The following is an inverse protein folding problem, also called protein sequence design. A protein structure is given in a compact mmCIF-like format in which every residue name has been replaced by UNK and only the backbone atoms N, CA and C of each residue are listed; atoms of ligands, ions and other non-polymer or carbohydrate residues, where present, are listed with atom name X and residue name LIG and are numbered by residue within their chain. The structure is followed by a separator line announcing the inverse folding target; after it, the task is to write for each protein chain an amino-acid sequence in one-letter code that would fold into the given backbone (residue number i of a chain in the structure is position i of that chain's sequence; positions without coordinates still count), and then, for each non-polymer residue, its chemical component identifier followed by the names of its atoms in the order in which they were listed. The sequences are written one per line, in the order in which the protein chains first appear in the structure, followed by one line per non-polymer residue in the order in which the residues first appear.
data_IF_949668307462
#
_entry.id   IF_949668307462
#
_cell.length_a   1.000
_cell.length_b   1.000
_cell.length_c   1.000
_cell.angle_alpha   90.00
_cell.angle_beta   90.00
_cell.angle_gamma   90.00
#
_symmetry.space_group_name_H-M   'P 1'
#
loop_
_entity.id
_entity.type
_entity.pdbx_description
1 polymer ?
#
# COMPACT_ATOMS: atom_id res chain seq x y z
N UNK A 1 34.84 8.12 17.23
CA UNK A 1 34.68 6.71 17.97
C UNK A 1 33.95 6.15 18.89
N UNK A 2 33.00 5.43 19.45
CA UNK A 2 32.27 5.15 20.68
C UNK A 2 33.01 4.06 21.12
N UNK A 3 34.27 3.19 21.91
CA UNK A 3 34.80 2.04 22.34
C UNK A 3 33.44 1.51 22.96
N UNK A 4 32.17 1.64 22.64
CA UNK A 4 31.08 0.66 23.14
C UNK A 4 30.77 -0.47 22.20
N UNK A 5 30.48 -2.05 23.09
CA UNK A 5 30.13 -3.00 23.16
C UNK A 5 28.45 -3.13 23.36
N UNK A 6 28.16 -3.20 21.90
CA UNK A 6 26.56 -4.06 22.74
C UNK A 6 26.10 -5.28 22.93
N UNK A 7 25.46 -6.22 23.78
CA UNK A 7 25.49 -7.15 24.20
C UNK A 7 23.81 -7.07 24.45
N UNK A 8 23.17 -7.85 23.22
CA UNK A 8 21.42 -8.25 22.66
C UNK A 8 21.43 -9.72 23.64
N UNK A 9 20.47 -9.57 25.12
CA UNK A 9 20.02 -10.68 25.30
C UNK A 9 18.44 -10.88 25.57
N UNK A 10 18.22 -11.65 24.40
CA UNK A 10 16.54 -12.35 24.19
C UNK A 10 15.90 -12.15 25.63
N UNK A 11 14.65 -11.52 25.64
CA UNK A 11 13.63 -11.60 26.59
C UNK A 11 13.35 -12.98 27.13
N UNK A 12 13.09 -13.57 28.48
CA UNK A 12 12.57 -14.93 28.25
C UNK A 12 11.25 -15.03 28.33
N UNK A 13 10.77 -13.91 28.56
CA UNK A 13 9.21 -13.62 28.16
C UNK A 13 8.72 -13.29 27.07
N UNK A 14 8.21 -13.54 26.36
CA UNK A 14 7.69 -12.29 24.96
C UNK A 14 6.36 -11.56 25.38
N UNK A 15 6.37 -10.05 25.15
CA UNK A 15 5.64 -9.13 25.10
C UNK A 15 5.00 -9.29 23.78
N UNK A 16 3.17 -9.26 24.33
CA UNK A 16 2.68 -8.74 22.87
C UNK A 16 2.46 -6.63 22.91
N UNK A 17 2.70 -6.41 21.55
CA UNK A 17 2.80 -4.77 20.92
C UNK A 17 1.80 -4.72 20.41
N UNK A 18 0.44 -4.23 20.66
CA UNK A 18 -1.11 -4.12 19.91
C UNK A 18 -0.79 -3.27 19.28
N UNK A 19 -1.01 -2.91 18.24
CA UNK A 19 -1.11 -2.08 16.66
C UNK A 19 -1.88 -0.65 17.30
N UNK A 20 -3.29 -0.77 17.84
CA UNK A 20 -3.34 0.83 18.55
C UNK A 20 -2.65 1.28 19.63
N UNK A 21 -1.19 0.73 20.14
CA UNK A 21 -0.88 1.36 21.07
C UNK A 21 0.74 2.34 20.03
N UNK A 22 0.94 1.42 19.10
CA UNK A 22 1.75 1.97 18.41
C UNK A 22 1.12 3.31 17.18
N UNK A 23 -0.07 3.26 17.21
CA UNK A 23 -0.75 4.04 16.17
C UNK A 23 -1.24 5.29 16.92
N UNK A 24 -1.50 5.06 18.21
CA UNK A 24 -2.02 6.00 19.11
C UNK A 24 -0.79 6.96 19.39
N UNK A 25 0.22 6.12 19.36
CA UNK A 25 1.72 6.68 19.62
C UNK A 25 1.75 8.39 19.21
N UNK A 26 2.86 9.13 20.51
CA UNK A 26 2.47 10.86 19.93
C UNK A 26 3.82 10.67 18.39
N UNK A 27 4.48 9.61 18.51
CA UNK A 27 5.95 9.41 17.61
C UNK A 27 4.46 9.17 16.10
N UNK A 28 3.44 7.89 16.31
CA UNK A 28 2.94 8.75 14.87
C UNK A 28 2.05 9.53 14.67
N UNK A 29 1.73 10.24 15.68
CA UNK A 29 0.67 10.92 15.60
C UNK A 29 1.26 12.54 14.90
N UNK A 30 2.45 13.04 15.63
CA UNK A 30 3.30 14.05 15.13
C UNK A 30 4.09 13.74 14.06
N UNK A 31 4.07 12.75 13.26
CA UNK A 31 4.80 12.36 12.34
C UNK A 31 4.46 12.96 10.78
N UNK A 32 5.47 13.63 10.28
CA UNK A 32 5.54 14.66 8.73
C UNK A 32 5.88 13.63 7.84
N UNK A 33 5.61 11.76 8.05
CA UNK A 33 5.91 11.16 7.10
C UNK A 33 4.17 11.25 5.71
N UNK A 34 4.67 11.14 4.38
CA UNK A 34 3.79 11.19 3.65
C UNK A 34 2.64 9.89 3.97
N UNK A 35 3.71 8.99 4.15
CA UNK A 35 2.38 7.68 4.05
C UNK A 35 3.48 6.87 5.55
N UNK A 36 2.97 7.28 6.80
CA UNK A 36 3.43 6.91 8.17
C UNK A 36 2.99 5.25 8.30
N UNK A 37 3.71 4.35 8.28
CA UNK A 37 3.93 3.01 8.62
C UNK A 37 4.65 2.90 10.18
N UNK A 38 3.69 2.77 11.46
CA UNK A 38 4.38 2.80 13.13
C UNK A 38 4.53 0.55 12.83
N UNK A 39 5.67 0.33 12.56
CA UNK A 39 6.45 -0.76 12.00
C UNK A 39 6.31 -1.59 13.27
N UNK A 40 6.88 -0.89 14.56
CA UNK A 40 6.97 -1.41 15.92
C UNK A 40 7.21 -0.65 16.59
N UNK A 41 7.96 -1.54 18.55
CA UNK A 41 8.62 -0.62 19.37
C UNK A 41 10.07 -0.86 19.93
N UNK A 42 10.66 0.11 19.67
CA UNK A 42 11.93 0.02 19.90
C UNK A 42 12.29 -0.96 20.93
N UNK A 43 13.98 -0.91 21.78
CA UNK A 43 13.88 -1.67 23.11
C UNK A 43 13.33 -0.73 24.68
N UNK A 44 13.56 0.68 24.00
CA UNK A 44 13.45 2.14 24.87
C UNK A 44 11.70 2.13 25.08
N UNK A 45 11.14 1.14 24.21
CA UNK A 45 9.56 1.41 24.34
C UNK A 45 9.08 2.96 23.38
N UNK A 46 9.65 3.17 22.38
CA UNK A 46 9.33 3.97 21.56
C UNK A 46 8.77 3.37 20.26
N UNK A 47 7.83 4.24 19.63
CA UNK A 47 7.48 3.59 18.48
C UNK A 47 8.33 3.85 17.40
N UNK A 48 8.67 2.73 16.21
CA UNK A 48 9.05 3.53 15.00
C UNK A 48 8.43 3.43 13.93
N UNK A 49 8.21 4.69 13.38
CA UNK A 49 7.49 5.21 12.31
C UNK A 49 8.16 4.65 11.14
N UNK A 50 7.99 4.68 10.16
CA UNK A 50 8.52 4.48 8.77
C UNK A 50 7.84 5.04 7.57
N UNK A 51 8.53 5.61 6.78
CA UNK A 51 7.37 6.76 5.26
C UNK A 51 7.12 5.87 4.33
N UNK A 52 6.65 5.07 4.06
CA UNK A 52 5.92 4.30 2.37
C UNK A 52 6.68 4.86 1.44
N UNK A 53 6.79 5.95 1.75
CA UNK A 53 6.86 7.06 0.35
C UNK A 53 9.02 7.03 -0.05
N UNK A 54 9.29 6.69 0.71
CA UNK A 54 11.17 6.40 0.96
C UNK A 54 11.51 5.30 0.89
N UNK A 55 10.57 3.70 0.70
CA UNK A 55 10.56 2.77 0.11
C UNK A 55 8.86 2.51 -0.78
N UNK A 56 9.02 2.93 -2.23
CA UNK A 56 7.86 2.53 -2.62
C UNK A 56 7.53 1.50 -3.06
N UNK A 57 8.39 0.12 -2.81
CA UNK A 57 8.11 -0.99 -2.84
C UNK A 57 8.92 -1.50 -1.57
N UNK A 58 8.03 -2.48 -0.97
CA UNK A 58 8.43 -3.37 0.18
C UNK A 58 8.16 -4.57 0.25
N UNK A 59 9.40 -5.57 0.01
CA UNK A 59 9.23 -6.82 0.00
C UNK A 59 9.12 -7.14 1.65
N UNK A 60 8.23 -7.83 1.80
CA UNK A 60 8.24 -8.32 3.23
C UNK A 60 7.83 -10.20 3.16
N UNK A 61 9.34 -10.32 3.84
CA UNK A 61 9.38 -12.02 3.62
C UNK A 61 9.72 -12.67 4.70
N UNK A 62 9.14 -13.62 5.55
CA UNK A 62 9.29 -14.43 6.44
C UNK A 62 9.16 -16.14 6.18
N UNK A 63 9.28 -16.97 7.05
CA UNK A 63 8.75 -18.06 7.20
C UNK A 63 7.77 -18.19 7.48
N UNK A 64 7.40 -19.50 7.39
CA UNK A 64 5.60 -19.99 7.70
C UNK A 64 5.49 -19.50 9.40
N UNK A 65 4.80 -18.53 9.84
CA UNK A 65 4.64 -18.29 11.37
C UNK A 65 5.53 -16.94 12.23
N UNK A 66 6.34 -16.78 11.10
CA UNK A 66 7.35 -16.03 11.22
C UNK A 66 6.67 -14.07 11.21
N UNK A 67 5.52 -14.09 11.08
CA UNK A 67 4.71 -12.45 11.66
C UNK A 67 4.42 -12.07 10.11
N UNK A 68 4.32 -12.50 8.90
CA UNK A 68 4.44 -11.94 7.75
C UNK A 68 3.29 -11.39 7.27
N UNK A 69 2.22 -12.07 7.69
CA UNK A 69 0.61 -11.19 7.52
C UNK A 69 0.29 -10.48 8.86
N UNK A 70 0.67 -10.60 10.16
CA UNK A 70 0.88 -9.67 11.10
C UNK A 70 1.59 -8.32 10.33
N UNK A 71 2.74 -8.67 9.93
CA UNK A 71 3.36 -7.16 8.99
C UNK A 71 2.35 -6.72 8.42
N UNK A 72 2.19 -6.91 6.91
CA UNK A 72 1.46 -6.78 6.27
C UNK A 72 -0.10 -6.04 6.60
N UNK A 73 -0.53 -6.60 8.04
CA UNK A 73 -1.54 -5.87 8.85
C UNK A 73 -1.71 -4.69 9.39
N UNK A 74 -0.38 -4.87 9.87
CA UNK A 74 0.65 -3.55 10.35
C UNK A 74 0.70 -2.36 9.27
N UNK A 75 1.04 -2.82 8.34
CA UNK A 75 1.08 -1.27 7.25
C UNK A 75 0.06 -1.38 6.80
N UNK A 76 -1.23 -1.90 7.05
CA UNK A 76 -2.27 -1.39 6.26
C UNK A 76 -3.05 -1.16 7.30
N UNK A 77 -3.19 -1.40 8.83
CA UNK A 77 -3.83 -0.61 9.64
C UNK A 77 -2.78 0.19 9.54
N UNK A 78 -1.74 0.98 9.74
CA UNK A 78 -1.04 2.18 10.22
C UNK A 78 -1.55 3.26 9.30
N UNK A 79 -1.45 2.95 7.64
CA UNK A 79 -1.92 3.99 7.05
C UNK A 79 -3.36 4.04 6.92
N UNK A 80 -4.34 2.90 7.29
CA UNK A 80 -5.55 3.66 7.43
C UNK A 80 -6.23 4.51 8.35
N UNK A 81 -5.21 4.39 9.32
CA UNK A 81 -5.40 5.22 11.24
C UNK A 81 -4.89 6.52 10.58
N UNK A 82 -4.24 6.62 9.45
CA UNK A 82 -3.03 7.99 9.74
C UNK A 82 -3.92 8.83 8.70
N UNK A 83 -4.22 8.14 7.45
CA UNK A 83 -4.62 9.07 5.98
C UNK A 83 -6.32 8.55 5.80
N UNK A 84 -7.22 9.79 5.10
CA UNK A 84 -8.58 10.08 4.68
C UNK A 84 -8.85 9.10 3.89
N UNK A 85 -9.70 8.44 3.37
CA UNK A 85 -10.33 7.91 1.64
C UNK A 85 -9.69 8.86 0.44
N UNK A 86 -10.11 9.71 0.68
CA UNK A 86 -9.54 11.03 -0.08
C UNK A 86 -8.46 11.49 -0.39
N UNK A 87 -7.52 10.51 0.48
CA UNK A 87 -5.89 11.11 0.66
C UNK A 87 -4.72 9.40 0.19
N UNK A 88 -5.76 8.13 0.19
CA UNK A 88 -5.19 6.86 0.05
C UNK A 88 -6.57 6.10 -0.44
N UNK A 89 -5.75 5.15 -1.51
CA UNK A 89 -7.03 4.51 -1.53
C UNK A 89 -5.56 2.80 -1.36
N UNK A 90 -6.81 1.44 -1.06
CA UNK A 90 -5.77 0.49 -1.21
C UNK A 90 -6.08 -0.29 -1.86
N UNK A 91 -5.44 -1.08 -2.66
CA UNK A 91 -5.54 -2.63 -3.33
C UNK A 91 -5.02 -3.72 -2.22
N UNK A 92 -6.05 -4.84 -2.06
CA UNK A 92 -5.44 -5.86 -1.44
C UNK A 92 -5.83 -6.84 -2.31
N UNK A 93 -4.58 -7.62 -2.59
CA UNK A 93 -4.66 -8.79 -3.35
C UNK A 93 -4.51 -9.75 -3.30
N UNK A 94 -5.01 -11.10 -2.56
CA UNK A 94 -5.42 -12.32 -1.74
C UNK A 94 -5.63 -13.62 -2.53
N UNK A 95 -4.89 -13.99 -2.68
CA UNK A 95 -4.88 -15.61 -3.36
C UNK A 95 -5.24 -16.81 -2.74
N UNK A 96 -5.44 -16.46 -1.26
CA UNK A 96 -5.67 -17.67 -0.55
C UNK A 96 -7.12 -17.27 0.04
N UNK A 97 -7.52 -15.78 0.08
CA UNK A 97 -8.76 -15.54 0.28
C UNK A 97 -8.77 -15.17 1.90
N UNK A 98 -7.56 -15.72 3.04
CA UNK A 98 -7.51 -15.38 4.33
C UNK A 98 -6.99 -14.66 4.86
N UNK A 99 -6.19 -13.83 4.86
CA UNK A 99 -5.52 -12.64 5.06
C UNK A 99 -6.22 -10.99 5.08
N UNK A 100 -7.02 -10.65 4.00
CA UNK A 100 -7.35 -9.35 3.94
C UNK A 100 -8.69 -9.36 3.90
N UNK A 101 -9.28 -10.25 3.80
CA UNK A 101 -11.44 -10.48 4.08
C UNK A 101 -11.67 -9.76 4.57
N UNK A 102 -10.92 -9.30 6.16
CA UNK A 102 -11.70 -8.27 7.22
C UNK A 102 -11.43 -6.94 6.62
N UNK A 103 -10.80 -6.48 5.49
CA UNK A 103 -10.83 -5.07 4.81
C UNK A 103 -12.17 -4.93 3.62
N UNK A 104 -13.11 -6.12 3.35
CA UNK A 104 -13.69 -5.98 2.48
C UNK A 104 -15.31 -4.84 2.55
N UNK A 105 -15.19 -4.47 4.11
CA UNK A 105 -16.30 -3.14 4.13
C UNK A 105 -15.48 -2.06 4.24
N UNK A 106 -14.48 -1.81 3.95
CA UNK A 106 -13.73 -0.71 3.44
C UNK A 106 -14.13 -0.26 1.71
N UNK A 107 -14.51 -1.16 0.84
CA UNK A 107 -14.77 -0.63 -0.44
C UNK A 107 -15.49 0.08 -1.15
N UNK A 108 -16.42 0.94 -0.22
CA UNK A 108 -16.68 1.94 -0.60
C UNK A 108 -16.34 3.34 -0.38
N UNK A 109 -14.80 3.36 0.72
CA UNK A 109 -13.88 4.26 1.09
C UNK A 109 -12.88 4.24 0.56
N UNK A 110 -12.11 2.98 1.13
CA UNK A 110 -10.77 3.08 0.58
C UNK A 110 -10.35 1.66 -0.14
N UNK A 111 -11.13 1.02 -0.63
CA UNK A 111 -10.61 0.15 -1.88
C UNK A 111 -10.50 0.73 -2.65
N UNK A 112 -9.50 0.65 -4.11
CA UNK A 112 -10.00 0.91 -5.33
C UNK A 112 -10.30 -0.19 -6.29
N UNK A 113 -11.43 -0.64 -6.94
CA UNK A 113 -12.45 -1.07 -7.20
C UNK A 113 -12.20 -1.22 -8.63
N UNK A 114 -12.36 -2.27 -9.69
CA UNK A 114 -12.75 -1.74 -11.39
C UNK A 114 -13.89 -2.05 -11.45
N UNK A 115 -14.09 -0.80 -12.09
CA UNK A 115 -15.42 -0.66 -12.32
C UNK A 115 -16.52 -1.30 -13.47
N UNK A 116 -16.30 -2.56 -13.26
CA UNK A 116 -16.99 -3.49 -14.48
C UNK A 116 -17.71 -4.82 -13.23
N UNK A 117 -18.13 -3.96 -12.42
CA UNK A 117 -19.40 -5.19 -11.68
C UNK A 117 -20.90 -5.07 -12.19
N UNK A 118 -21.63 -6.12 -11.81
CA UNK A 118 -22.79 -6.23 -12.01
C UNK A 118 -23.84 -5.67 -11.38
N UNK A 119 -23.51 -5.58 -10.35
CA UNK A 119 -24.00 -5.24 -9.06
C UNK A 119 -23.01 -5.01 -7.77
N UNK A 120 -23.72 -4.41 -6.57
CA UNK A 120 -22.85 -4.23 -5.44
C UNK A 120 -22.51 -5.25 -4.91
N UNK A 121 -22.95 -6.24 -4.59
CA UNK A 121 -22.59 -7.87 -4.28
C UNK A 121 -21.50 -8.25 -5.16
N UNK A 122 -21.60 -8.28 -5.99
CA UNK A 122 -20.33 -8.76 -7.04
C UNK A 122 -19.27 -7.63 -6.97
N UNK A 123 -19.05 -5.99 -6.54
CA UNK A 123 -18.53 -5.03 -6.44
C UNK A 123 -17.34 -5.95 -4.74
N UNK A 124 -18.78 -5.78 -4.12
CA UNK A 124 -17.76 -6.35 -2.80
C UNK A 124 -17.05 -7.26 -2.91
N UNK A 125 -17.20 -8.55 -3.51
CA UNK A 125 -17.19 -10.02 -3.65
C UNK A 125 -15.54 -9.68 -4.59
N UNK A 126 -15.49 -8.78 -5.06
CA UNK A 126 -14.45 -8.64 -6.10
C UNK A 126 -13.47 -7.34 -5.47
N UNK A 127 -13.69 -6.59 -4.40
CA UNK A 127 -13.08 -5.39 -4.23
C UNK A 127 -11.83 -6.00 -3.54
N UNK A 128 -11.62 -7.52 -3.53
CA UNK A 128 -10.53 -8.31 -2.95
C UNK A 128 -9.76 -9.34 -3.70
N UNK A 129 -9.74 -9.34 -5.20
CA UNK A 129 -9.11 -10.17 -5.72
C UNK A 129 -8.28 -11.58 -5.46
N UNK A 130 -9.16 -12.67 -5.59
CA UNK A 130 -8.65 -14.33 -5.21
C UNK A 130 -8.22 -15.06 -6.41
N UNK A 131 -8.67 -14.50 -7.16
CA UNK A 131 -8.72 -15.39 -8.64
C UNK A 131 -7.67 -14.56 -8.95
N UNK A 132 -6.62 -15.52 -9.53
CA UNK A 132 -5.43 -14.68 -10.58
C UNK A 132 -5.96 -13.75 -11.79
N UNK A 133 -7.07 -14.36 -12.61
CA UNK A 133 -7.33 -13.11 -13.65
C UNK A 133 -8.40 -12.13 -12.60
N UNK A 134 -8.86 -12.02 -11.92
CA UNK A 134 -9.43 -10.84 -11.07
C UNK A 134 -7.94 -10.24 -10.93
N UNK A 135 -6.89 -10.47 -10.00
CA UNK A 135 -5.82 -9.78 -9.61
C UNK A 135 -4.79 -9.67 -11.62
N UNK A 136 -4.93 -9.58 -12.30
CA UNK A 136 -4.34 -9.82 -13.40
C UNK A 136 -5.31 -8.27 -13.79
N UNK A 137 -6.16 -8.20 -14.15
CA UNK A 137 -7.38 -6.86 -14.55
C UNK A 137 -7.50 -5.95 -14.03
N UNK A 138 -6.88 -6.12 -12.20
CA UNK A 138 -6.48 -5.06 -11.14
C UNK A 138 -5.10 -4.83 -11.54
N UNK A 139 -4.15 -5.33 -11.91
CA UNK A 139 -2.91 -4.86 -12.10
C UNK A 139 -3.22 -4.27 -13.28
N UNK A 140 -3.59 -4.27 -14.80
CA UNK A 140 -3.74 -3.73 -15.85
C UNK A 140 -4.09 -2.58 -15.37
N UNK A 141 -5.43 -2.31 -14.43
CA UNK A 141 -6.33 -0.57 -14.22
C UNK A 141 -5.03 0.14 -13.95
N UNK A 142 -4.04 -0.38 -12.56
CA UNK A 142 -3.09 -0.08 -12.02
C UNK A 142 -2.08 0.36 -12.67
N UNK A 143 -2.16 0.21 -13.71
CA UNK A 143 -1.26 0.43 -14.97
C UNK A 143 -1.42 1.22 -15.69
N UNK A 144 -2.69 1.40 -16.11
CA UNK A 144 -3.72 2.64 -16.86
C UNK A 144 -3.53 3.83 -16.08
N UNK A 145 -4.08 3.71 -14.47
CA UNK A 145 -3.92 5.01 -13.34
C UNK A 145 -2.55 5.38 -13.65
N UNK A 146 -1.51 4.79 -13.94
CA UNK A 146 -0.36 4.96 -13.61
C UNK A 146 0.00 5.96 -14.58
N UNK A 147 -0.23 5.47 -15.92
CA UNK A 147 0.30 6.02 -17.48
C UNK A 147 -0.32 7.59 -17.27
N UNK A 148 -1.88 7.47 -16.91
CA UNK A 148 -2.77 8.65 -16.65
C UNK A 148 -2.05 9.44 -15.93
N UNK A 149 -1.53 9.03 -14.59
CA UNK A 149 -1.54 10.16 -13.55
C UNK A 149 0.40 10.57 -13.81
N UNK A 150 0.76 10.04 -14.90
CA UNK A 150 2.54 10.66 -15.55
C UNK A 150 1.78 11.88 -16.35
N UNK A 151 0.80 11.43 -17.12
CA UNK A 151 0.62 12.41 -17.63
C UNK A 151 -0.24 13.63 -17.46
N UNK A 152 -0.83 13.78 -15.78
CA UNK A 152 -1.69 14.59 -15.57
C UNK A 152 -0.34 15.48 -14.89
N UNK A 153 0.80 14.67 -14.21
CA UNK A 153 1.93 15.68 -13.46
C UNK A 153 2.73 16.11 -14.18
N UNK A 154 2.95 15.42 -15.89
CA UNK A 154 3.61 16.46 -17.39
C UNK A 154 2.89 17.53 -17.48
N UNK A 155 1.30 17.71 -17.65
CA UNK A 155 0.84 18.87 -18.02
C UNK A 155 0.59 19.63 -16.81
N UNK A 156 1.05 19.54 -15.69
CA UNK A 156 1.06 20.39 -14.46
C UNK A 156 2.40 21.10 -14.70
N UNK A 157 3.10 21.02 -15.35
CA UNK A 157 4.39 21.73 -15.55
C UNK A 157 5.32 20.80 -15.19
N UNK A 158 5.73 19.62 -15.79
CA UNK A 158 6.41 18.48 -15.11
C UNK A 158 6.64 18.42 -13.59
N UNK A 159 5.85 18.20 -13.09
CA UNK A 159 5.74 18.21 -11.36
C UNK A 159 6.30 16.49 -11.20
N UNK A 160 7.62 16.51 -10.37
CA UNK A 160 8.51 15.40 -10.20
C UNK A 160 7.85 14.17 -9.22
N UNK A 161 6.93 14.65 -8.69
CA UNK A 161 5.79 14.25 -7.90
C UNK A 161 4.52 14.30 -7.34
N UNK A 162 3.89 13.38 -6.73
CA UNK A 162 2.61 13.37 -6.42
C UNK A 162 2.45 14.97 -5.15
N UNK A 163 3.32 14.60 -4.70
CA UNK A 163 3.02 15.52 -3.15
C UNK A 163 2.95 17.08 -4.34
N UNK A 164 4.06 17.26 -5.06
CA UNK A 164 4.12 18.78 -5.53
C UNK A 164 2.72 19.06 -6.51
N UNK A 165 2.54 17.92 -7.26
CA UNK A 165 1.34 18.04 -8.20
C UNK A 165 -0.09 18.41 -7.17
N UNK A 166 -0.46 17.49 -5.99
CA UNK A 166 -1.17 17.75 -5.04
C UNK A 166 -1.64 18.96 -4.50
N UNK A 167 -0.11 19.66 -4.13
CA UNK A 167 -0.02 21.02 -3.92
C UNK A 167 -0.37 22.32 -4.48
N UNK A 168 -0.21 22.18 -5.47
CA UNK A 168 -0.17 23.14 -6.68
C UNK A 168 -1.82 22.90 -7.49
N UNK A 169 -2.70 21.94 -6.97
CA UNK A 169 -4.17 21.50 -7.10
C UNK A 169 -5.03 22.44 -6.31
N UNK A 170 -4.20 22.08 -4.47
CA UNK A 170 -5.00 22.61 -3.96
C UNK A 170 -4.91 24.14 -2.80
N UNK A 171 -4.05 24.84 -4.45
CA UNK A 171 -3.50 26.26 -4.15
C UNK A 171 -4.50 26.43 -5.48
N UNK A 172 -5.31 25.54 -6.08
CA UNK A 172 -5.72 26.13 -7.62
C UNK A 172 -5.57 26.94 -8.64
N UNK A 173 -4.14 26.45 -8.98
CA UNK A 173 -3.40 26.40 -9.45
C UNK A 173 -3.01 25.35 -11.25
N UNK A 174 -4.04 24.03 -11.10
CA UNK A 174 -4.68 23.57 -12.03
C UNK A 174 -5.77 23.47 -11.95
N UNK A 175 -6.36 23.44 -13.51
CA UNK A 175 -7.91 23.44 -13.79
C UNK A 175 -8.57 22.40 -13.58
N UNK A 176 -9.68 21.83 -13.13
CA UNK A 176 -10.36 20.55 -13.25
C UNK A 176 -10.99 20.74 -14.29
N UNK A 177 -11.59 21.66 -15.39
CA UNK A 177 -12.02 21.57 -15.97
C UNK A 177 -11.28 20.90 -17.60
N UNK A 178 -9.39 20.90 -17.44
CA UNK A 178 -8.56 20.30 -18.31
C UNK A 178 -8.18 18.72 -17.43
N UNK A 179 -9.30 18.26 -16.85
CA UNK A 179 -9.15 16.85 -16.17
C UNK A 179 -8.12 17.05 -14.98
N UNK A 180 -7.49 17.98 -14.46
CA UNK A 180 -7.21 18.12 -13.35
C UNK A 180 -7.93 17.55 -12.20
N UNK A 181 -7.38 16.91 -11.45
CA UNK A 181 -7.81 16.17 -10.06
C UNK A 181 -6.74 16.20 -8.95
N UNK A 182 -7.17 16.12 -7.71
CA UNK A 182 -6.61 15.48 -6.43
C UNK A 182 -6.00 14.24 -6.55
N UNK A 183 -4.77 13.70 -6.50
CA UNK A 183 -4.26 12.22 -6.76
C UNK A 183 -4.36 11.67 -5.60
N UNK A 184 -4.62 10.98 -4.85
CA UNK A 184 -4.53 10.44 -3.91
C UNK A 184 -3.53 9.18 -3.51
N UNK A 185 -2.55 8.74 -2.97
CA UNK A 185 -1.78 7.75 -2.84
C UNK A 185 -2.47 6.65 -3.34
N UNK A 186 -2.23 5.91 -3.61
CA UNK A 186 -2.61 4.34 -4.11
C UNK A 186 -1.67 3.26 -3.70
N UNK A 187 -1.73 2.27 -2.51
CA UNK A 187 -0.89 1.50 -1.91
C UNK A 187 -1.41 0.35 -2.30
N UNK A 188 -0.25 -0.83 -3.33
CA UNK A 188 -1.14 -2.36 -3.53
C UNK A 188 -0.38 -2.98 -2.50
N UNK A 189 -1.04 -3.87 -1.96
CA UNK A 189 -0.74 -5.04 -0.44
C UNK A 189 -1.09 -6.26 -1.52
N UNK A 190 0.45 -7.16 -1.60
CA UNK A 190 -0.21 -8.14 -2.76
C UNK A 190 0.40 -9.36 -1.47
N UNK A 191 -0.56 -10.43 -0.51
CA UNK A 191 0.36 -11.26 0.50
C UNK A 191 0.77 -12.52 -0.44
N UNK A 192 0.74 -13.28 -1.39
CA UNK A 192 1.57 -14.02 -2.13
C UNK A 192 1.75 -13.83 -3.33
N UNK A 193 3.00 -12.87 -3.81
CA UNK A 193 3.69 -12.44 -4.75
C UNK A 193 4.13 -13.60 -5.59
N UNK A 194 4.25 -15.00 -5.24
CA UNK A 194 4.74 -16.34 -5.78
C UNK A 194 3.86 -17.04 -6.54
N UNK A 195 2.55 -16.97 -5.68
CA UNK A 195 1.13 -17.44 -6.46
C UNK A 195 1.11 -16.47 -7.85
N UNK A 196 0.94 -15.43 -7.58
CA UNK A 196 0.79 -14.82 -9.28
C UNK A 196 1.61 -15.17 -10.23
N UNK A 197 2.76 -14.93 -9.90
CA UNK A 197 4.10 -15.45 -10.61
C UNK A 197 3.80 -16.85 -11.37
N UNK A 198 3.74 -17.97 -10.60
CA UNK A 198 3.04 -19.24 -10.89
C UNK A 198 1.91 -19.75 -11.73
N UNK A 199 1.15 -18.73 -11.79
CA UNK A 199 -0.20 -19.06 -12.69
C UNK A 199 -0.32 -18.19 -14.09
N UNK A 200 0.99 -17.29 -13.66
CA UNK A 200 1.00 -16.18 -14.98
C UNK A 200 1.93 -17.34 -16.22
N UNK A 201 2.73 -18.30 -15.47
CA UNK A 201 3.92 -18.65 -15.91
C UNK A 201 3.44 -19.41 -17.92
N UNK A 202 2.36 -19.52 -17.79
CA UNK A 202 1.38 -20.22 -18.89
C UNK A 202 1.21 -19.13 -20.17
N UNK A 203 1.43 -17.59 -19.88
CA UNK A 203 0.74 -16.54 -20.93
C UNK A 203 1.77 -15.53 -20.51
N UNK A 204 2.28 -15.12 -21.73
CA UNK A 204 3.53 -14.32 -22.45
C UNK A 204 2.59 -13.10 -21.81
N UNK A 205 1.63 -12.56 -21.84
CA UNK A 205 1.30 -10.82 -22.11
C UNK A 205 1.18 -11.26 -20.27
N UNK A 206 0.98 -11.72 -19.16
CA UNK A 206 1.15 -11.62 -17.25
C UNK A 206 2.20 -11.84 -17.42
N UNK A 207 3.21 -12.45 -17.69
CA UNK A 207 4.47 -12.28 -17.17
C UNK A 207 5.26 -10.77 -17.89
N UNK A 208 4.47 -9.91 -19.01
CA UNK A 208 5.17 -8.76 -19.16
C UNK A 208 4.39 -8.01 -18.45
N UNK A 209 3.18 -8.33 -18.01
CA UNK A 209 2.18 -7.01 -16.87
C UNK A 209 3.05 -7.45 -15.34
N UNK A 210 3.53 -8.19 -14.81
CA UNK A 210 4.33 -8.47 -13.84
C UNK A 210 6.09 -7.91 -13.61
N UNK A 211 6.16 -8.25 -15.19
CA UNK A 211 7.36 -7.43 -15.06
C UNK A 211 7.12 -5.88 -15.49
N UNK A 212 6.36 -5.23 -16.03
CA UNK A 212 5.93 -3.89 -16.12
C UNK A 212 5.41 -3.48 -14.99
N UNK A 213 5.01 -3.94 -13.80
CA UNK A 213 5.12 -3.49 -12.54
C UNK A 213 6.27 -3.52 -11.99
N UNK A 214 6.92 -4.18 -12.10
CA UNK A 214 8.31 -4.70 -11.33
C UNK A 214 9.34 -3.04 -11.98
N UNK A 215 9.20 -3.29 -13.70
CA UNK A 215 10.02 -1.94 -14.26
C UNK A 215 9.38 -0.62 -13.78
N UNK A 216 7.86 -0.25 -14.00
CA UNK A 216 7.51 0.89 -13.87
C UNK A 216 7.45 1.28 -12.31
N UNK A 217 7.88 0.56 -11.31
CA UNK A 217 8.21 0.90 -9.97
C UNK A 217 9.21 1.07 -9.69
N UNK A 218 10.22 1.28 -10.11
CA UNK A 218 11.84 1.68 -10.34
C UNK A 218 11.77 3.10 -10.47
#
# INVERSE_FOLDING_TARGET
LTDSVGLEVPNITRSLVPIKSLVSSPESKESKAELPIAIGSTIDGKTKVFDLTKAPHLLVAGSTNQGKSVGLNVIAASLLYAKRPSELKMIFIDPKGTEFTPYKDLYRHYLAVTTTSASEEDEIDRSIPIQPKDADDVLRALCAEMKERYELLRQAGSCPNIKTYNQKFLDKKLRPDKGHRFLPYIVAVIDEYAQLTLVTSGKPEVRNVSRSITASII
#
